data_IF_046020731511
#
_entry.id   IF_046020731511
#
_cell.length_a   1.000
_cell.length_b   1.000
_cell.length_c   1.000
_cell.angle_alpha   90.00
_cell.angle_beta   90.00
_cell.angle_gamma   90.00
#
_symmetry.space_group_name_H-M   'P 1'
#
loop_
_entity.id
_entity.type
_entity.pdbx_description
1 polymer ?
#
# COMPACT_ATOMS: atom_id res chain seq x y z
N UNK A 1 -42.71 18.11 79.11
CA UNK A 1 -44.38 17.22 79.56
C UNK A 1 -44.38 16.03 78.29
N UNK A 2 -44.03 15.01 78.00
CA UNK A 2 -44.84 14.09 78.95
C UNK A 2 -45.93 13.76 78.98
N UNK A 3 -46.39 12.91 78.54
CA UNK A 3 -46.39 11.54 78.20
C UNK A 3 -47.15 10.46 77.47
N UNK A 4 -46.64 9.28 76.68
CA UNK A 4 -47.24 8.34 75.49
C UNK A 4 -48.02 7.61 76.90
N UNK A 5 -49.37 6.75 76.55
CA UNK A 5 -49.26 5.84 75.50
C UNK A 5 -50.70 6.19 75.12
N UNK A 6 -50.64 5.15 73.43
CA UNK A 6 -50.36 4.20 72.41
C UNK A 6 -51.39 2.70 73.42
N UNK A 7 -52.29 2.20 72.33
CA UNK A 7 -52.82 1.07 71.85
C UNK A 7 -53.10 0.85 70.40
N UNK A 8 -53.09 0.55 69.75
CA UNK A 8 -52.14 -0.98 68.83
C UNK A 8 -52.35 -1.29 67.19
N UNK A 9 -51.51 -2.07 66.93
CA UNK A 9 -50.49 -2.63 66.19
C UNK A 9 -49.51 -2.49 65.19
N UNK A 10 -48.26 -2.81 65.28
CA UNK A 10 -47.62 -2.39 64.22
C UNK A 10 -46.63 -3.93 63.33
N UNK A 11 -46.68 -3.85 61.98
CA UNK A 11 -45.93 -4.99 61.38
C UNK A 11 -44.70 -5.28 61.32
N UNK A 12 -43.78 -6.12 60.82
CA UNK A 12 -42.81 -5.87 59.45
C UNK A 12 -42.64 -6.87 58.45
N UNK A 13 -41.89 -6.45 57.14
CA UNK A 13 -41.13 -6.95 56.46
C UNK A 13 -40.26 -8.41 56.26
N UNK A 14 -39.86 -8.74 55.25
CA UNK A 14 -38.93 -9.33 54.90
C UNK A 14 -38.19 -9.84 53.40
N UNK A 15 -37.28 -9.47 53.00
CA UNK A 15 -36.68 -9.87 51.70
C UNK A 15 -35.63 -10.66 51.80
N UNK A 16 -35.30 -12.20 51.26
CA UNK A 16 -34.11 -12.95 51.32
C UNK A 16 -33.83 -13.07 50.15
N UNK A 17 -32.20 -13.24 50.05
CA UNK A 17 -31.55 -13.82 48.65
C UNK A 17 -31.38 -15.08 47.68
N UNK A 18 -30.74 -15.63 47.08
CA UNK A 18 -31.14 -17.06 46.60
C UNK A 18 -30.99 -17.71 47.94
N UNK A 19 -31.72 -18.92 47.37
CA UNK A 19 -31.45 -20.33 48.21
C UNK A 19 -31.03 -21.37 47.06
N UNK A 20 -29.82 -21.93 47.50
CA UNK A 20 -29.17 -23.22 47.27
C UNK A 20 -29.78 -24.52 47.19
N UNK A 21 -29.97 -25.02 46.04
CA UNK A 21 -29.37 -26.35 45.66
C UNK A 21 -30.31 -27.93 46.19
N UNK A 22 -31.20 -28.50 46.02
CA UNK A 22 -31.30 -30.04 45.91
C UNK A 22 -31.39 -30.16 44.50
N UNK A 23 -30.73 -31.55 44.07
CA UNK A 23 -31.72 -31.91 42.81
C UNK A 23 -32.46 -33.28 42.65
N UNK A 24 -32.71 -33.45 41.86
CA UNK A 24 -32.51 -34.48 40.81
C UNK A 24 -31.60 -33.46 39.48
N UNK A 25 -30.88 -33.69 39.14
CA UNK A 25 -30.29 -32.88 38.31
C UNK A 25 -30.60 -33.58 36.31
N UNK A 26 -32.29 -33.96 35.97
CA UNK A 26 -32.07 -34.01 34.92
C UNK A 26 -33.53 -33.47 34.02
N UNK A 27 -33.43 -32.98 32.97
CA UNK A 27 -34.67 -32.20 32.40
C UNK A 27 -34.95 -31.22 33.65
N UNK A 28 -35.14 -29.59 33.12
CA UNK A 28 -35.67 -29.82 31.84
C UNK A 28 -35.02 -28.20 31.03
N UNK A 29 -33.60 -28.63 31.44
CA UNK A 29 -32.51 -27.94 30.84
C UNK A 29 -32.48 -27.56 28.83
N UNK A 30 -32.65 -28.48 28.84
CA UNK A 30 -33.55 -28.65 27.47
C UNK A 30 -34.61 -27.67 26.90
N UNK A 31 -35.71 -27.46 27.79
CA UNK A 31 -36.85 -26.67 27.02
C UNK A 31 -36.35 -25.33 27.58
N UNK A 32 -35.61 -25.21 28.27
CA UNK A 32 -35.18 -23.36 28.47
C UNK A 32 -34.11 -23.22 27.52
N UNK A 33 -33.17 -24.12 26.96
CA UNK A 33 -32.48 -23.70 25.30
C UNK A 33 -33.45 -23.61 24.20
N UNK A 34 -34.59 -24.79 24.11
CA UNK A 34 -35.29 -24.43 22.86
C UNK A 34 -36.23 -23.38 23.25
N UNK A 35 -36.82 -22.84 24.28
CA UNK A 35 -37.06 -21.18 24.66
C UNK A 35 -36.55 -20.33 24.36
N UNK A 36 -35.02 -20.74 24.64
CA UNK A 36 -33.90 -19.50 23.96
C UNK A 36 -33.87 -19.31 22.92
N UNK A 37 -33.82 -20.52 22.17
CA UNK A 37 -33.78 -20.85 20.75
C UNK A 37 -35.22 -20.01 19.85
N UNK A 38 -36.61 -20.47 20.28
CA UNK A 38 -37.45 -20.00 19.93
C UNK A 38 -37.36 -18.64 20.38
N UNK A 39 -37.51 -17.39 21.04
CA UNK A 39 -37.42 -16.18 21.47
C UNK A 39 -36.20 -15.90 20.88
N UNK A 40 -35.30 -16.86 20.40
CA UNK A 40 -34.49 -16.22 19.45
C UNK A 40 -34.96 -16.16 17.70
N UNK A 41 -35.16 -17.11 17.63
CA UNK A 41 -36.60 -17.42 16.25
C UNK A 41 -37.31 -16.36 16.22
N UNK A 42 -38.17 -16.14 17.08
CA UNK A 42 -39.58 -15.33 16.58
C UNK A 42 -38.96 -13.93 16.77
N UNK A 43 -37.70 -13.40 17.80
CA UNK A 43 -36.98 -12.16 17.73
C UNK A 43 -36.37 -12.02 16.59
N UNK A 44 -35.64 -12.84 15.50
CA UNK A 44 -35.20 -13.21 14.44
C UNK A 44 -36.51 -12.45 13.30
N UNK A 45 -37.39 -13.78 13.18
CA UNK A 45 -38.79 -13.27 12.40
C UNK A 45 -39.18 -11.66 12.80
N UNK A 46 -39.46 -11.05 13.63
CA UNK A 46 -39.87 -10.03 14.11
C UNK A 46 -38.46 -8.77 13.53
N UNK A 47 -37.60 -9.20 13.64
CA UNK A 47 -36.49 -8.25 13.66
C UNK A 47 -36.00 -8.31 11.54
N UNK A 48 -36.69 -9.26 11.40
CA UNK A 48 -36.33 -9.78 9.89
C UNK A 48 -37.48 -8.41 9.07
N UNK A 49 -38.88 -8.43 9.38
CA UNK A 49 -39.57 -8.01 9.09
C UNK A 49 -39.77 -5.93 9.33
N UNK A 50 -38.62 -5.65 10.37
CA UNK A 50 -38.47 -3.77 10.32
C UNK A 50 -37.18 -3.77 10.01
N UNK A 51 -35.89 -5.16 10.15
CA UNK A 51 -34.43 -4.61 9.46
C UNK A 51 -34.78 -4.95 8.54
N UNK A 52 -35.52 -5.53 7.62
CA UNK A 52 -35.73 -5.47 6.05
C UNK A 52 -35.87 -4.14 5.81
N UNK A 53 -37.07 -3.23 6.29
CA UNK A 53 -37.18 -1.79 5.88
C UNK A 53 -35.75 -0.90 5.90
N UNK A 54 -34.82 -1.25 7.48
CA UNK A 54 -33.89 -0.41 7.66
C UNK A 54 -33.01 -0.74 7.12
N UNK A 55 -32.83 -2.29 6.44
CA UNK A 55 -31.41 -2.27 5.54
C UNK A 55 -31.86 -1.63 4.05
N UNK A 56 -33.27 -1.84 3.33
CA UNK A 56 -33.70 -0.80 2.70
C UNK A 56 -33.28 0.62 2.12
N UNK A 57 -33.94 1.37 3.87
CA UNK A 57 -33.30 2.53 3.88
C UNK A 57 -31.53 2.85 4.00
N UNK A 58 -31.10 1.87 4.55
CA UNK A 58 -29.74 1.76 4.59
C UNK A 58 -28.88 1.76 3.29
N UNK A 59 -30.15 1.06 2.09
CA UNK A 59 -29.17 0.78 1.08
C UNK A 59 -29.60 1.90 0.19
N UNK A 60 -30.75 2.50 0.22
CA UNK A 60 -31.16 3.95 -0.20
C UNK A 60 -30.13 5.09 0.16
N UNK A 61 -30.17 5.04 1.53
CA UNK A 61 -29.34 6.29 1.76
C UNK A 61 -27.60 5.97 1.70
N UNK A 62 -27.05 4.76 1.52
CA UNK A 62 -25.61 4.62 0.91
C UNK A 62 -25.72 5.17 -0.88
N UNK A 63 -26.64 4.33 -1.49
CA UNK A 63 -26.44 4.72 -2.93
C UNK A 63 -26.82 6.32 -3.16
N UNK A 64 -27.91 7.02 -2.45
CA UNK A 64 -27.58 8.52 -2.07
C UNK A 64 -25.96 9.32 -1.70
N UNK A 65 -25.75 8.43 -0.91
CA UNK A 65 -24.30 9.04 -0.57
C UNK A 65 -23.44 8.49 -1.43
N UNK A 66 -23.49 7.90 -2.22
CA UNK A 66 -22.51 7.18 -3.51
C UNK A 66 -23.13 8.34 -4.53
N UNK A 67 -23.97 8.63 -4.74
CA UNK A 67 -24.86 9.40 -5.56
C UNK A 67 -23.99 10.60 -5.31
N UNK A 68 -24.38 11.47 -4.08
CA UNK A 68 -23.81 12.86 -3.91
C UNK A 68 -22.34 12.60 -3.75
N UNK A 69 -21.48 11.65 -3.19
CA UNK A 69 -20.18 11.82 -3.22
C UNK A 69 -19.42 11.68 -4.84
N UNK A 70 -20.52 11.09 -5.61
CA UNK A 70 -19.70 11.06 -7.23
C UNK A 70 -19.94 12.54 -7.53
N UNK A 71 -21.32 12.77 -7.38
CA UNK A 71 -21.29 14.59 -7.85
C UNK A 71 -20.29 15.30 -7.36
N UNK A 72 -19.74 15.78 -5.98
CA UNK A 72 -19.01 16.44 -5.26
C UNK A 72 -17.50 15.96 -6.25
N UNK A 73 -17.41 14.70 -5.92
CA UNK A 73 -16.15 14.17 -6.69
C UNK A 73 -15.98 15.01 -8.43
N UNK A 74 -16.76 14.19 -9.05
CA UNK A 74 -17.04 15.24 -10.57
C UNK A 74 -17.05 16.80 -10.50
N UNK A 75 -17.82 17.28 -9.84
CA UNK A 75 -17.33 18.54 -9.66
C UNK A 75 -16.02 19.41 -9.14
N UNK A 76 -15.57 18.54 -7.81
CA UNK A 76 -13.83 18.89 -7.45
C UNK A 76 -12.94 18.33 -8.21
N UNK A 77 -13.44 17.54 -9.44
CA UNK A 77 -12.38 16.62 -10.38
C UNK A 77 -12.36 17.61 -11.66
N UNK A 78 -13.64 18.46 -11.81
CA UNK A 78 -13.48 19.39 -13.00
C UNK A 78 -13.23 20.41 -12.62
N UNK A 79 -13.38 21.49 -11.19
CA UNK A 79 -13.01 22.26 -10.92
C UNK A 79 -11.20 22.59 -11.16
N UNK A 80 -10.92 21.29 -9.79
CA UNK A 80 -9.34 20.65 -10.01
C UNK A 80 -8.51 20.84 -11.69
N UNK A 81 -9.41 20.15 -12.31
CA UNK A 81 -9.10 19.69 -13.84
C UNK A 81 -8.85 21.21 -15.07
N UNK A 82 -10.09 21.57 -14.71
CA UNK A 82 -10.10 23.43 -14.62
C UNK A 82 -9.01 24.36 -14.66
N UNK A 83 -9.00 23.88 -12.98
CA UNK A 83 -7.48 24.67 -12.59
C UNK A 83 -5.74 24.55 -13.15
N UNK A 84 -6.16 23.00 -13.14
CA UNK A 84 -5.10 22.45 -13.86
C UNK A 84 -4.43 23.09 -15.04
N UNK A 85 -5.91 23.18 -15.79
CA UNK A 85 -6.04 23.44 -17.36
C UNK A 85 -5.47 24.87 -17.64
N UNK A 86 -6.09 26.04 -16.66
CA UNK A 86 -5.85 27.11 -16.64
C UNK A 86 -3.78 27.54 -15.94
N UNK A 87 -3.84 26.33 -15.72
CA UNK A 87 -2.12 26.35 -14.93
C UNK A 87 -0.77 26.26 -16.01
N UNK A 88 -2.22 24.89 -16.80
CA UNK A 88 -0.80 24.70 -17.68
C UNK A 88 -0.95 24.96 -19.13
N UNK A 89 -1.81 25.99 -19.27
CA UNK A 89 -2.24 27.26 -20.52
C UNK A 89 -1.13 28.43 -19.61
N UNK A 90 -1.30 29.04 -18.61
CA UNK A 90 -0.49 30.04 -18.51
C UNK A 90 1.01 29.59 -17.85
N UNK A 91 0.98 28.50 -17.34
CA UNK A 91 2.23 28.08 -17.27
C UNK A 91 2.86 27.01 -18.04
N UNK A 92 3.66 28.16 -19.24
CA UNK A 92 4.78 27.16 -19.80
C UNK A 92 5.88 27.21 -19.17
N UNK A 93 5.89 27.70 -17.96
CA UNK A 93 6.46 27.16 -16.46
C UNK A 93 6.81 26.11 -16.10
N UNK A 94 5.29 25.35 -15.93
CA UNK A 94 4.64 24.24 -15.03
C UNK A 94 5.10 23.51 -15.11
N UNK A 95 6.25 22.96 -17.08
CA UNK A 95 7.35 22.47 -16.98
C UNK A 95 8.31 21.85 -16.06
N UNK A 96 8.70 22.87 -15.78
CA UNK A 96 9.86 23.17 -15.15
C UNK A 96 10.05 22.90 -13.48
N UNK A 97 8.27 21.98 -13.10
CA UNK A 97 8.16 21.89 -11.65
C UNK A 97 7.76 20.44 -11.79
N UNK A 98 7.44 19.90 -13.14
CA UNK A 98 7.46 18.32 -13.08
C UNK A 98 8.98 18.02 -13.66
N UNK A 99 9.39 18.38 -14.49
CA UNK A 99 11.21 18.15 -14.63
C UNK A 99 11.87 18.15 -12.92
N UNK A 100 11.32 18.61 -12.57
CA UNK A 100 12.14 19.10 -11.21
C UNK A 100 11.91 17.78 -10.05
N UNK A 101 10.19 17.56 -10.82
CA UNK A 101 9.68 16.26 -9.81
C UNK A 101 10.23 14.86 -10.51
N UNK A 102 10.51 14.64 -12.00
CA UNK A 102 11.54 14.13 -12.25
C UNK A 102 12.83 13.46 -11.65
N UNK A 103 13.30 15.04 -11.52
CA UNK A 103 14.74 14.42 -11.16
C UNK A 103 14.56 13.83 -9.68
N UNK A 104 13.87 14.36 -8.77
CA UNK A 104 13.58 13.85 -7.59
C UNK A 104 13.28 12.29 -7.49
N UNK A 105 12.22 11.86 -8.12
CA UNK A 105 11.75 10.86 -8.59
C UNK A 105 13.17 9.68 -8.94
N UNK A 106 13.50 10.15 -10.41
CA UNK A 106 14.59 9.42 -10.29
C UNK A 106 15.96 9.50 -9.32
N UNK A 107 16.28 10.43 -8.97
CA UNK A 107 17.07 10.13 -7.53
C UNK A 107 16.98 9.24 -6.37
N UNK A 108 15.68 8.95 -6.39
CA UNK A 108 14.53 7.93 -5.55
C UNK A 108 14.96 6.72 -6.30
N UNK A 109 14.78 6.52 -6.90
CA UNK A 109 14.97 5.01 -7.81
C UNK A 109 16.17 4.60 -7.73
N UNK A 110 17.33 5.52 -8.44
CA UNK A 110 19.17 5.27 -8.73
C UNK A 110 19.36 5.03 -7.06
N UNK A 111 18.91 5.52 -6.08
CA UNK A 111 19.07 5.12 -5.00
C UNK A 111 18.73 3.62 -4.50
N UNK A 112 17.28 3.59 -4.47
CA UNK A 112 17.04 2.26 -4.57
C UNK A 112 17.62 1.02 -5.37
N UNK A 113 17.66 0.96 -6.49
CA UNK A 113 18.94 0.86 -7.21
C UNK A 113 20.18 -0.08 -6.68
N UNK A 114 20.98 1.54 -6.47
CA UNK A 114 22.51 1.38 -5.83
C UNK A 114 21.69 0.41 -4.62
N UNK A 115 21.05 0.70 -3.68
CA UNK A 115 20.93 -0.36 -2.24
C UNK A 115 20.50 -1.82 -2.84
N UNK A 116 19.92 -2.14 -3.74
CA UNK A 116 20.03 -3.50 -4.70
C UNK A 116 20.69 -4.00 -5.26
N UNK A 117 22.49 -3.24 -4.80
CA UNK A 117 23.84 -3.92 -5.54
C UNK A 117 23.47 -3.46 -7.32
N UNK A 118 22.90 -2.69 -7.66
CA UNK A 118 22.98 -2.71 -9.28
C UNK A 118 23.94 -1.16 -9.46
N UNK A 119 24.34 -1.24 -10.48
CA UNK A 119 26.03 -0.18 -10.50
C UNK A 119 25.50 0.46 -11.53
N UNK A 120 25.67 1.81 -10.78
CA UNK A 120 25.84 3.28 -11.38
C UNK A 120 26.16 3.54 -12.69
N UNK A 121 25.40 4.67 -13.47
CA UNK A 121 26.13 4.67 -14.70
C UNK A 121 27.23 5.22 -15.06
N UNK A 122 27.45 6.38 -13.65
CA UNK A 122 29.11 6.79 -13.62
C UNK A 122 30.22 5.73 -13.36
N UNK A 123 29.94 4.71 -12.62
CA UNK A 123 30.68 3.18 -12.50
C UNK A 123 30.99 2.62 -14.01
N UNK A 124 30.06 2.62 -14.15
CA UNK A 124 29.70 2.21 -15.67
C UNK A 124 30.51 2.68 -16.66
N UNK A 125 30.54 3.76 -16.87
CA UNK A 125 31.59 4.86 -17.75
C UNK A 125 32.54 5.20 -17.23
N UNK A 126 33.47 4.96 -16.00
CA UNK A 126 34.25 5.23 -15.75
C UNK A 126 34.43 3.43 -15.66
N UNK A 127 34.36 2.74 -16.04
CA UNK A 127 34.45 1.13 -15.73
C UNK A 127 35.42 1.39 -17.64
N UNK A 128 34.29 1.79 -18.57
CA UNK A 128 34.45 1.84 -20.02
C UNK A 128 35.48 2.59 -20.13
N UNK A 129 36.05 3.64 -19.60
CA UNK A 129 37.24 4.67 -20.24
C UNK A 129 38.30 3.57 -19.69
N UNK A 130 38.05 2.77 -18.44
CA UNK A 130 39.53 2.27 -17.98
C UNK A 130 39.68 1.11 -19.09
N UNK A 131 38.55 -0.15 -19.69
CA UNK A 131 38.90 -0.63 -20.92
C UNK A 131 39.12 -0.16 -21.65
N UNK A 132 38.79 0.77 -22.41
CA UNK A 132 39.26 1.76 -23.69
C UNK A 132 40.88 2.00 -23.38
N UNK A 133 41.23 2.70 -22.31
CA UNK A 133 42.88 2.44 -22.32
C UNK A 133 43.47 1.15 -21.81
N UNK A 134 42.85 0.79 -20.77
CA UNK A 134 43.66 -0.75 -21.46
C UNK A 134 44.09 -1.74 -22.51
N UNK A 135 42.99 -1.62 -23.80
CA UNK A 135 42.66 -1.90 -24.86
C UNK A 135 43.59 -0.84 -25.92
N UNK A 136 43.80 0.43 -25.63
CA UNK A 136 44.91 1.38 -26.00
C UNK A 136 46.34 0.62 -25.47
N UNK A 137 46.72 1.01 -24.57
CA UNK A 137 47.92 0.11 -23.55
C UNK A 137 48.33 -1.23 -24.22
N UNK A 138 46.94 -2.25 -24.78
CA UNK A 138 47.32 -3.54 -25.23
C UNK A 138 47.88 -3.54 -27.20
N UNK A 139 47.12 -2.79 -27.22
CA UNK A 139 47.18 -2.18 -28.71
C UNK A 139 49.02 -2.04 -29.03
N UNK A 140 49.60 -0.66 -28.18
CA UNK A 140 50.47 -0.12 -28.10
C UNK A 140 51.91 -1.23 -27.38
N UNK A 141 51.29 -2.13 -26.70
CA UNK A 141 52.23 -3.39 -26.39
C UNK A 141 52.24 -4.26 -27.10
N UNK A 142 51.21 -5.08 -28.40
CA UNK A 142 51.34 -5.86 -29.26
C UNK A 142 51.71 -5.35 -30.60
N UNK A 143 53.10 -5.52 -30.57
CA UNK A 143 53.64 -5.17 -31.72
C UNK A 143 52.84 -6.29 -32.66
N UNK A 144 52.26 -5.48 -33.72
CA UNK A 144 51.56 -6.26 -35.05
C UNK A 144 52.29 -7.43 -35.09
N UNK A 145 51.73 -8.71 -35.89
CA UNK A 145 52.43 -9.40 -36.06
C UNK A 145 53.51 -9.36 -37.07
N UNK A 146 54.54 -9.41 -36.85
CA UNK A 146 55.01 -8.86 -38.49
C UNK A 146 55.24 -9.91 -39.48
N UNK A 147 54.19 -10.23 -40.29
CA UNK A 147 54.46 -10.80 -41.21
C UNK A 147 55.79 -11.74 -41.88
N UNK A 148 56.22 -12.79 -42.19
CA UNK A 148 57.56 -13.06 -42.26
C UNK A 148 58.20 -12.48 -43.19
N UNK A 149 59.04 -11.10 -43.55
CA UNK A 149 59.49 -11.13 -44.15
C UNK A 149 60.72 -11.94 -45.18
N UNK A 150 59.99 -12.15 -46.28
CA UNK A 150 61.18 -13.01 -47.26
C UNK A 150 62.32 -12.28 -47.41
N UNK A 151 63.53 -13.49 -47.34
CA UNK A 151 64.98 -12.57 -47.68
C UNK A 151 65.23 -12.65 -48.74
N UNK A 152 64.95 -11.34 -49.51
CA UNK A 152 65.29 -11.22 -50.83
C UNK A 152 66.58 -11.14 -50.66
N UNK A 153 67.27 -11.96 -51.69
CA UNK A 153 68.36 -12.33 -51.83
C UNK A 153 69.87 -11.10 -52.45
N UNK A 154 70.82 -11.32 -51.44
CA UNK A 154 71.77 -10.67 -51.57
C UNK A 154 72.67 -9.89 -52.77
N UNK A 155 72.24 -8.92 -53.46
CA UNK A 155 72.42 -8.37 -55.04
C UNK A 155 73.95 -7.76 -54.44
N UNK A 156 74.79 -9.16 -55.26
CA UNK A 156 76.26 -8.87 -55.50
C UNK A 156 76.48 -7.39 -56.20
N UNK A 157 77.93 -6.72 -55.86
CA UNK A 157 78.37 -5.17 -56.40
C UNK A 157 79.20 -6.23 -57.83
N UNK A 158 78.91 -5.38 -58.65
CA UNK A 158 79.59 -6.06 -60.00
C UNK A 158 81.59 -5.44 -59.25
N UNK A 159 82.47 -6.37 -59.73
CA UNK A 159 83.80 -5.74 -59.60
C UNK A 159 84.15 -5.02 -60.92
N UNK A 160 85.04 -3.98 -60.60
CA UNK A 160 85.48 -2.60 -61.54
C UNK A 160 86.58 -3.56 -62.76
N UNK A 161 86.18 -3.25 -63.94
CA UNK A 161 87.11 -3.57 -65.19
C UNK A 161 88.20 -2.97 -65.62
N UNK A 162 89.31 -2.94 -65.52
CA UNK A 162 90.88 -2.01 -66.23
C UNK A 162 90.70 -1.37 -67.63
#
# INVERSE_FOLDING_TARGET
MAVKPRKNTPPPAASPGPAKAGAPLHAPTHNIWLAGLGALASAQANAQAEGAKAFESLVEQGLAMQARSQKLAKEQWAEAAQRMGSLTVEAGGAAGSWDRLGGIFEGRVARALASMGMPTVAEIAALTRRVEALEQALAERTPAHAAPAEPAAARRKPRPAR
#
